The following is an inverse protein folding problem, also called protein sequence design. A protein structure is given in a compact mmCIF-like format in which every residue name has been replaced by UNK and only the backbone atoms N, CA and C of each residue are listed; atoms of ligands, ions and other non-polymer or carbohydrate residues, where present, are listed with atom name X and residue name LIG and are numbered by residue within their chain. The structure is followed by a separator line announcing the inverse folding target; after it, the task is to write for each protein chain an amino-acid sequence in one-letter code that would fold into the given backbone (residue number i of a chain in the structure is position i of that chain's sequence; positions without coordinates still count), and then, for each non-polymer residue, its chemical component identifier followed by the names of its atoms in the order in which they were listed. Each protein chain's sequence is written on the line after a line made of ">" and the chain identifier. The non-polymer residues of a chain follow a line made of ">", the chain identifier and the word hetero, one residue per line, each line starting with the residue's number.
data_IF_312278697721
#
_entry.id   IF_312278697721
#
_cell.length_a   1.000
_cell.length_b   1.000
_cell.length_c   1.000
_cell.angle_alpha   90.00
_cell.angle_beta   90.00
_cell.angle_gamma   90.00
#
_symmetry.space_group_name_H-M   'P 1'
#
loop_
_entity.id
_entity.type
_entity.pdbx_description
1 polymer ?
#
# COMPACT_ATOMS: atom_id res chain seq x y z
N UNK A 1 24.18 9.40 -14.69
CA UNK A 1 23.58 8.17 -13.79
C UNK A 1 23.86 8.03 -12.11
N UNK A 2 22.87 8.38 -11.65
CA UNK A 2 22.56 8.20 -9.89
C UNK A 2 22.14 7.17 -9.84
N UNK A 3 23.24 6.30 -8.96
CA UNK A 3 22.44 4.95 -7.95
C UNK A 3 22.12 5.35 -6.93
N UNK A 4 20.36 5.46 -7.24
CA UNK A 4 19.98 4.92 -6.22
C UNK A 4 20.17 3.79 -5.17
N UNK A 5 21.14 4.26 -4.14
CA UNK A 5 21.63 3.60 -2.49
C UNK A 5 20.30 3.59 -2.06
N UNK A 6 20.17 2.46 -1.79
CA UNK A 6 18.86 1.63 -0.90
C UNK A 6 19.69 1.64 0.66
N UNK A 7 19.39 3.22 1.04
CA UNK A 7 19.30 3.05 2.64
C UNK A 7 18.73 2.25 3.03
N UNK A 8 18.74 0.85 3.48
CA UNK A 8 18.21 -0.03 4.56
C UNK A 8 18.78 0.49 5.66
N UNK A 9 18.91 1.63 6.52
CA UNK A 9 18.36 2.01 8.22
C UNK A 9 17.50 1.40 8.84
N UNK A 10 18.00 0.36 9.73
CA UNK A 10 17.16 -0.52 10.57
C UNK A 10 17.08 0.91 12.05
N UNK A 11 16.84 2.85 11.21
CA UNK A 11 16.65 3.56 12.24
C UNK A 11 15.65 4.64 11.83
N UNK A 12 14.44 4.63 12.51
CA UNK A 12 13.16 5.37 12.38
C UNK A 12 13.85 6.69 12.09
N UNK A 13 13.64 7.84 11.10
CA UNK A 13 14.07 8.42 10.50
C UNK A 13 13.19 9.79 11.31
N UNK A 14 14.57 10.94 11.81
CA UNK A 14 14.11 11.75 12.38
C UNK A 14 12.53 12.39 12.31
N UNK A 15 11.58 12.91 13.44
CA UNK A 15 10.21 13.19 12.99
C UNK A 15 9.96 14.12 11.85
N UNK A 16 10.07 14.89 11.43
CA UNK A 16 9.83 15.86 10.45
C UNK A 16 10.23 14.79 9.34
N UNK A 17 10.95 14.03 8.77
CA UNK A 17 11.72 12.76 7.78
C UNK A 17 9.79 12.20 7.80
N UNK A 18 9.97 11.38 9.47
CA UNK A 18 9.01 10.43 9.07
C UNK A 18 7.47 11.15 8.64
N UNK A 19 7.21 12.32 8.64
CA UNK A 19 6.08 12.95 7.95
C UNK A 19 5.81 13.20 6.83
N UNK A 20 7.23 13.52 6.33
CA UNK A 20 7.15 14.00 4.41
C UNK A 20 7.17 12.61 4.14
N UNK A 21 7.48 11.34 4.53
CA UNK A 21 7.52 9.75 4.10
C UNK A 21 6.19 9.68 4.19
N UNK A 22 5.42 9.67 5.28
CA UNK A 22 4.05 8.85 5.31
C UNK A 22 3.13 10.10 4.61
N UNK A 23 3.02 11.34 4.51
CA UNK A 23 2.71 12.25 3.33
C UNK A 23 2.60 11.98 1.67
N UNK A 24 3.60 11.51 1.70
CA UNK A 24 4.19 10.65 0.06
C UNK A 24 3.44 9.45 -0.38
N UNK A 25 3.46 8.49 1.15
CA UNK A 25 3.51 6.88 1.47
C UNK A 25 2.12 6.63 0.75
N UNK A 26 1.58 5.77 -0.06
CA UNK A 26 0.16 5.26 -0.73
C UNK A 26 -0.10 4.02 0.43
N UNK A 27 -0.69 3.40 1.23
CA UNK A 27 -1.00 2.38 1.74
C UNK A 27 -1.95 1.41 1.01
N UNK A 28 -1.43 -0.14 0.32
CA UNK A 28 -2.21 -0.83 -0.05
C UNK A 28 -2.14 -1.83 0.94
N UNK A 29 -3.16 -2.77 0.67
CA UNK A 29 -4.02 -3.46 1.79
C UNK A 29 -4.91 -4.82 0.55
N UNK A 30 -3.82 -5.40 0.93
CA UNK A 30 -4.41 -6.99 -0.22
C UNK A 30 -5.42 -7.55 0.47
N UNK A 31 -6.61 -7.95 0.64
CA UNK A 31 -7.70 -8.59 1.60
C UNK A 31 -7.83 -9.40 0.52
N UNK A 32 -7.95 -10.67 0.84
CA UNK A 32 -8.27 -12.03 0.03
C UNK A 32 -10.02 -11.53 -0.27
N UNK A 33 -9.96 -12.19 -1.74
CA UNK A 33 -11.40 -12.03 -2.10
C UNK A 33 -12.52 -13.63 -1.68
N UNK A 34 -11.37 -14.73 -1.39
CA UNK A 34 -12.98 -15.37 -0.84
C UNK A 34 -13.20 -15.69 0.42
N UNK A 35 -13.08 -15.17 1.35
CA UNK A 35 -13.66 -14.54 2.89
C UNK A 35 -13.77 -13.31 2.93
N UNK A 36 -15.31 -13.56 3.74
CA UNK A 36 -15.92 -11.99 4.15
C UNK A 36 -14.95 -11.78 5.13
N UNK A 37 -14.36 -10.38 4.62
CA UNK A 37 -13.34 -9.59 5.88
C UNK A 37 -13.65 -8.63 6.18
N UNK A 38 -13.67 -7.50 7.05
CA UNK A 38 -13.78 -6.47 7.82
C UNK A 38 -12.11 -5.84 7.90
N UNK A 39 -11.89 -4.60 7.64
CA UNK A 39 -10.78 -4.16 7.55
C UNK A 39 -10.68 -3.44 9.40
N UNK A 40 -10.07 -3.75 9.76
CA UNK A 40 -9.71 -3.69 11.31
C UNK A 40 -8.03 -3.02 11.38
N UNK A 41 -8.03 -2.13 12.02
CA UNK A 41 -6.92 -1.25 12.42
C UNK A 41 -5.69 -2.05 12.50
N UNK A 42 -5.76 -3.33 13.32
CA UNK A 42 -4.58 -4.31 13.67
C UNK A 42 -4.33 -4.94 12.44
N UNK A 43 -4.96 -4.88 11.17
CA UNK A 43 -4.81 -5.47 9.74
C UNK A 43 -3.76 -4.80 8.69
N UNK A 44 -4.51 -3.13 9.49
CA UNK A 44 -3.84 -1.79 8.70
C UNK A 44 -2.28 -1.74 9.45
N UNK A 45 -2.36 -1.54 11.10
CA UNK A 45 -0.75 -1.87 11.42
C UNK A 45 0.01 -2.71 10.81
N UNK A 46 -0.25 -4.04 10.77
CA UNK A 46 0.28 -4.72 10.02
C UNK A 46 0.91 -4.54 8.44
N UNK A 47 -0.02 -3.93 7.96
CA UNK A 47 0.53 -3.72 6.36
C UNK A 47 1.54 -2.48 5.92
N UNK A 48 0.87 -1.81 7.61
CA UNK A 48 1.99 -0.60 7.29
C UNK A 48 3.65 -1.35 7.91
N UNK A 49 3.37 -1.67 9.02
CA UNK A 49 4.88 -2.78 8.88
C UNK A 49 5.68 -3.65 8.17
N UNK A 50 4.47 -4.43 7.00
CA UNK A 50 4.91 -4.95 6.00
C UNK A 50 5.16 -4.09 4.62
N UNK A 51 4.65 -3.58 4.32
CA UNK A 51 4.52 -2.87 3.28
C UNK A 51 5.54 -1.31 3.08
N UNK A 52 5.38 -0.50 4.24
CA UNK A 52 6.50 0.90 4.40
C UNK A 52 6.95 0.31 5.46
N UNK A 53 7.65 -0.58 6.14
CA UNK A 53 8.63 -0.80 7.77
C UNK A 53 8.30 -0.09 8.37
N UNK A 54 7.06 0.60 8.59
CA UNK A 54 7.02 1.86 9.68
C UNK A 54 5.78 0.55 10.94
N UNK A 55 6.44 0.59 12.23
CA UNK A 55 5.27 0.26 13.29
C UNK A 55 4.51 1.16 13.50
N UNK A 56 3.64 1.24 13.61
CA UNK A 56 2.24 1.79 13.99
C UNK A 56 1.42 1.29 14.96
N UNK A 57 1.33 1.41 16.19
CA UNK A 57 0.56 0.98 17.17
C UNK A 57 -1.19 1.34 16.72
N UNK A 58 -1.85 0.49 16.82
CA UNK A 58 -3.40 0.07 16.53
C UNK A 58 -4.28 1.32 17.23
N UNK A 59 -3.96 1.64 18.30
CA UNK A 59 -4.75 2.54 18.67
C UNK A 59 -4.41 4.11 18.44
N UNK A 60 -3.07 4.67 17.68
CA UNK A 60 -2.62 5.70 16.93
C UNK A 60 -3.56 5.90 15.50
N UNK A 61 -4.10 4.58 14.82
CA UNK A 61 -4.70 4.52 14.12
C UNK A 61 -5.92 4.71 14.18
N UNK A 62 -6.81 5.79 13.23
CA UNK A 62 -7.98 6.03 13.39
C UNK A 62 -8.54 5.21 11.55
N UNK A 63 -9.95 4.89 11.48
CA UNK A 63 -10.25 4.06 10.42
C UNK A 63 -11.50 5.27 10.17
N UNK A 64 -12.02 5.09 9.21
CA UNK A 64 -13.03 5.69 9.09
C UNK A 64 -14.76 4.81 9.40
N UNK A 65 -15.19 5.69 10.76
CA UNK A 65 -16.95 5.06 11.15
C UNK A 65 -17.52 3.90 10.28
N UNK A 66 -17.54 3.83 9.04
CA UNK A 66 -18.11 3.04 8.16
C UNK A 66 -17.09 1.12 7.92
N UNK A 67 -17.25 0.41 8.62
CA UNK A 67 -17.16 -0.87 8.12
C UNK A 67 -16.39 -0.92 6.65
N UNK A 68 -15.00 -0.95 6.38
CA UNK A 68 -14.49 -1.42 4.86
C UNK A 68 -14.49 -2.62 4.61
N UNK A 69 -15.11 -2.99 4.26
CA UNK A 69 -15.61 -4.65 3.15
C UNK A 69 -15.35 -4.67 1.53
N UNK A 70 -15.28 -3.15 1.19
CA UNK A 70 -15.56 -3.38 -0.32
C UNK A 70 -13.78 -2.64 -0.66
N UNK A 71 -13.07 -3.39 -1.69
CA UNK A 71 -12.50 -3.03 -2.74
C UNK A 71 -12.36 -1.07 -2.95
N UNK A 72 -11.49 -0.26 -2.60
CA UNK A 72 -11.26 1.00 -2.85
C UNK A 72 -10.59 1.65 -2.53
N UNK A 73 -10.48 2.77 -2.97
CA UNK A 73 -9.50 3.96 -1.74
C UNK A 73 -10.74 4.91 -0.77
N UNK A 74 -9.34 4.69 0.27
CA UNK A 74 -9.88 4.61 1.74
C UNK A 74 -9.02 5.53 2.33
N UNK A 75 -8.86 6.28 3.51
CA UNK A 75 -8.10 7.65 4.03
C UNK A 75 -7.80 6.87 5.61
N UNK A 76 -6.74 6.81 5.99
CA UNK A 76 -6.46 6.49 7.23
C UNK A 76 -5.61 7.77 8.32
N UNK A 77 -6.23 7.82 9.01
CA UNK A 77 -5.76 8.61 10.16
C UNK A 77 -4.47 8.43 11.18
N UNK A 78 -3.17 8.85 11.07
CA UNK A 78 -2.41 8.04 11.91
C UNK A 78 -1.75 9.53 12.67
N UNK A 79 -1.78 8.88 13.95
CA UNK A 79 -1.55 9.91 15.15
C UNK A 79 -0.19 9.45 15.23
N UNK A 80 1.32 10.88 15.06
CA UNK A 80 2.37 10.30 15.06
C UNK A 80 2.86 10.95 16.23
N UNK A 81 3.66 10.42 17.49
CA UNK A 81 4.03 11.05 18.83
C UNK A 81 2.56 11.89 19.63
N UNK A 82 1.36 11.14 19.47
CA UNK A 82 0.74 12.10 19.81
C UNK A 82 0.08 13.35 19.77
N UNK A 83 0.36 13.92 18.70
CA UNK A 83 0.51 15.49 18.60
C UNK A 83 0.10 15.50 17.16
N UNK A 84 1.07 14.91 16.28
CA UNK A 84 1.10 15.15 14.77
C UNK A 84 -0.10 14.08 14.16
N UNK A 85 -1.14 14.67 13.45
CA UNK A 85 -2.26 13.18 12.54
C UNK A 85 -1.79 13.32 11.15
N UNK A 86 -1.46 12.78 11.03
CA UNK A 86 -1.61 12.38 9.25
C UNK A 86 -2.36 11.61 8.62
N UNK A 87 -3.02 12.36 7.24
CA UNK A 87 -4.16 11.50 6.45
C UNK A 87 -2.77 11.02 5.49
N UNK A 88 -3.59 9.05 5.81
CA UNK A 88 -2.39 8.66 4.37
C UNK A 88 -3.63 7.95 3.89
N UNK A 89 -3.35 8.25 2.34
CA UNK A 89 -4.14 7.50 1.06
C UNK A 89 -3.74 5.98 1.62
N UNK A 90 -5.09 5.14 1.50
CA UNK A 90 -5.08 3.57 1.89
C UNK A 90 -5.89 3.04 0.28
N UNK A 91 -5.33 1.96 -0.22
CA UNK A 91 -5.70 1.16 -1.40
C UNK A 91 -6.31 -0.52 -0.88
N UNK A 92 -7.52 0.02 -0.81
CA UNK A 92 -8.00 -1.75 -0.52
C UNK A 92 -7.97 -2.72 -1.35
N UNK A 93 -7.29 -3.66 -2.34
CA UNK A 93 -7.35 -4.23 -3.40
C UNK A 93 -7.45 -5.87 -3.08
N UNK A 94 -7.78 -6.58 -4.16
CA UNK A 94 -7.68 -8.01 -4.07
C UNK A 94 -6.03 -8.66 -4.00
N UNK A 95 -5.84 -9.09 -2.96
CA UNK A 95 -4.86 -9.89 -2.94
C UNK A 95 -4.40 -10.72 -3.27
N UNK A 96 -3.01 -10.59 -4.66
CA UNK A 96 -2.68 -11.60 -5.41
C UNK A 96 -1.76 -12.10 -4.98
N UNK A 97 -1.43 -13.45 -5.05
CA UNK A 97 -0.04 -13.99 -4.96
C UNK A 97 0.98 -13.66 -5.83
N UNK A 98 2.33 -13.81 -5.06
CA UNK A 98 3.45 -13.45 -5.67
C UNK A 98 3.59 -14.15 -7.22
N UNK A 99 3.47 -15.35 -7.16
CA UNK A 99 3.25 -15.96 -8.29
C UNK A 99 2.02 -15.53 -9.60
N UNK A 100 0.77 -15.69 -8.81
CA UNK A 100 -0.13 -15.13 -9.58
C UNK A 100 0.19 -13.57 -10.08
N UNK A 101 0.77 -12.79 -9.66
CA UNK A 101 1.13 -11.35 -9.85
C UNK A 101 1.89 -11.21 -10.98
N UNK A 102 3.15 -12.04 -11.14
CA UNK A 102 4.35 -11.98 -12.07
C UNK A 102 3.32 -12.60 -13.13
N UNK A 103 2.53 -13.75 -13.23
CA UNK A 103 2.53 -14.71 -14.58
C UNK A 103 1.32 -13.42 -14.95
N UNK A 104 0.34 -12.91 -14.59
CA UNK A 104 -0.71 -11.74 -14.74
C UNK A 104 -0.21 -10.58 -15.61
N UNK A 105 1.40 -10.06 -15.06
CA UNK A 105 2.05 -8.67 -15.86
C UNK A 105 2.60 -9.54 -17.01
N UNK A 106 3.52 -10.70 -16.92
CA UNK A 106 3.57 -11.50 -18.32
C UNK A 106 2.43 -11.69 -19.16
N UNK A 107 1.59 -11.90 -19.30
CA UNK A 107 0.08 -12.19 -19.72
C UNK A 107 0.19 -10.62 -20.54
N UNK A 108 -0.07 -9.48 -19.56
CA UNK A 108 -0.46 -8.61 -19.58
C UNK A 108 0.75 -7.44 -20.97
N UNK A 109 1.69 -8.07 -20.64
CA UNK A 109 2.92 -7.05 -21.22
C UNK A 109 2.78 -8.01 -23.19
N UNK A 110 2.44 -9.20 -22.81
CA UNK A 110 2.33 -10.07 -24.34
C UNK A 110 1.13 -9.52 -24.84
N UNK A 111 0.26 -9.15 -24.25
CA UNK A 111 -1.24 -8.95 -25.23
C UNK A 111 -0.69 -7.36 -25.35
N UNK A 112 -0.06 -6.29 -24.45
CA UNK A 112 0.44 -5.71 -25.58
C UNK A 112 1.35 -5.33 -26.27
N UNK A 113 2.41 -5.93 -26.14
CA UNK A 113 2.61 -6.53 -27.76
C UNK A 113 2.32 -6.88 -29.02
N UNK A 114 1.27 -8.19 -28.69
CA UNK A 114 0.78 -8.15 -29.91
C UNK A 114 -0.66 -7.24 -30.36
N UNK A 115 -1.40 -6.22 -29.23
CA UNK A 115 -2.20 -5.17 -29.73
C UNK A 115 -0.80 -4.03 -30.43
N UNK A 116 -0.03 -4.05 -30.12
CA UNK A 116 1.28 -2.67 -30.73
C UNK A 116 1.48 -3.27 -32.32
N UNK A 117 1.79 -4.83 -32.25
CA UNK A 117 2.11 -5.23 -33.99
C UNK A 117 0.85 -5.35 -34.48
N UNK A 118 -0.20 -5.25 -33.70
CA UNK A 118 -1.54 -5.17 -34.96
C UNK A 118 -1.94 -4.00 -35.16
N UNK A 119 -1.63 -3.15 -34.36
CA UNK A 119 -1.88 -1.89 -34.80
C UNK A 119 -0.69 -1.04 -35.90
N UNK A 120 0.41 -1.72 -36.08
CA UNK A 120 1.57 -1.91 -36.93
C UNK A 120 1.11 -2.37 -38.06
N UNK A 121 0.04 -2.99 -38.60
CA UNK A 121 -0.63 -3.92 -39.67
C UNK A 121 -1.86 -3.66 -39.97
N UNK A 122 -2.20 -2.20 -39.82
CA UNK A 122 -3.16 -2.00 -40.18
C UNK A 122 -3.42 -1.07 -40.56
#
# INVERSE_FOLDING_TARGET
>A
MLTLGLITTHTPPPAPQTLRFLRSCRLEVGMKNNVSWTLSTDIVARHFLKNLRVSVPPHALKLPDEPITRWGEYWCDVTVNGIDTVRVPMDVVEFMRPRTKRRRHWQAQQAALLAARRDELL
#
